data_IF_063327022516
#
_entry.id   IF_063327022516
#
_cell.length_a   1.000
_cell.length_b   1.000
_cell.length_c   1.000
_cell.angle_alpha   90.00
_cell.angle_beta   90.00
_cell.angle_gamma   90.00
#
_symmetry.space_group_name_H-M   'P 1'
#
loop_
_entity.id
_entity.type
_entity.pdbx_description
1 polymer ?
#
# COMPACT_ATOMS: atom_id res chain seq x y z
N UNK A 1 15.13 -55.23 34.06
CA UNK A 1 13.95 -54.77 33.36
C UNK A 1 13.79 -53.39 33.72
N UNK A 2 14.55 -52.88 33.98
CA UNK A 2 14.35 -51.15 34.40
C UNK A 2 14.95 -50.83 33.04
N UNK A 3 16.07 -51.18 32.24
CA UNK A 3 17.48 -50.30 31.22
C UNK A 3 16.39 -49.52 30.03
N UNK A 4 15.54 -50.78 29.66
CA UNK A 4 14.27 -50.22 28.50
C UNK A 4 13.29 -49.10 28.75
N UNK A 5 13.01 -49.09 30.02
CA UNK A 5 12.06 -48.21 30.21
C UNK A 5 12.10 -46.86 30.49
N UNK A 6 13.59 -46.37 31.07
CA UNK A 6 14.50 -45.63 30.69
C UNK A 6 14.88 -44.90 30.18
N UNK A 7 14.91 -46.05 28.98
CA UNK A 7 15.10 -45.29 27.56
C UNK A 7 13.74 -45.12 26.73
N UNK A 8 12.81 -45.33 26.90
CA UNK A 8 11.35 -45.18 26.43
C UNK A 8 11.15 -43.99 26.60
N UNK A 9 10.97 -43.70 28.00
CA UNK A 9 10.78 -42.51 28.98
C UNK A 9 11.15 -41.04 28.11
N UNK A 10 13.15 -41.19 28.01
CA UNK A 10 13.85 -40.57 27.31
C UNK A 10 13.62 -40.33 26.02
N UNK A 11 13.00 -40.88 25.42
CA UNK A 11 12.87 -40.44 23.89
C UNK A 11 11.50 -40.14 23.44
N UNK A 12 10.60 -40.59 24.74
CA UNK A 12 9.19 -39.49 24.52
C UNK A 12 9.46 -38.56 25.11
N UNK A 13 10.33 -37.94 26.24
CA UNK A 13 10.85 -36.71 26.49
C UNK A 13 11.29 -35.71 25.36
N UNK A 14 11.93 -35.97 24.34
CA UNK A 14 12.99 -35.96 23.55
C UNK A 14 11.55 -36.20 21.93
N UNK A 15 10.50 -36.69 21.98
CA UNK A 15 9.91 -36.31 20.71
C UNK A 15 8.88 -34.96 21.40
N UNK A 16 8.56 -34.64 22.22
CA UNK A 16 7.35 -33.92 22.54
C UNK A 16 8.40 -32.76 22.04
N UNK A 17 9.48 -32.69 22.32
CA UNK A 17 9.96 -31.17 21.66
C UNK A 17 10.51 -31.05 20.19
N UNK A 18 9.56 -32.27 19.21
CA UNK A 18 9.92 -32.09 17.57
C UNK A 18 8.66 -31.94 17.57
N UNK A 19 7.20 -31.46 18.63
CA UNK A 19 6.04 -31.09 17.46
C UNK A 19 5.77 -29.71 18.32
N UNK A 20 6.35 -28.68 18.92
CA UNK A 20 6.11 -27.53 19.43
C UNK A 20 6.62 -26.44 18.44
N UNK A 21 5.68 -26.46 16.89
CA UNK A 21 6.17 -25.47 16.37
C UNK A 21 5.91 -24.13 16.58
N UNK A 22 7.12 -23.28 16.59
CA UNK A 22 7.58 -21.96 17.05
C UNK A 22 6.36 -21.00 16.61
N UNK A 23 5.65 -20.78 17.77
CA UNK A 23 4.24 -19.28 17.72
C UNK A 23 5.41 -18.37 16.75
N UNK A 24 5.19 -18.00 15.71
CA UNK A 24 5.76 -16.50 15.19
C UNK A 24 4.82 -15.00 15.57
N UNK A 25 5.23 -14.32 15.93
CA UNK A 25 4.12 -13.16 16.42
C UNK A 25 3.40 -12.52 14.69
N UNK A 26 2.91 -11.43 14.88
CA UNK A 26 2.29 -10.57 13.61
C UNK A 26 3.56 -9.65 13.34
N UNK A 27 4.65 -9.34 14.29
CA UNK A 27 5.76 -8.35 13.88
C UNK A 27 6.54 -9.41 13.08
N UNK A 28 7.21 -10.51 13.61
CA UNK A 28 8.00 -11.28 12.60
C UNK A 28 7.28 -11.74 11.41
N UNK A 29 6.35 -11.97 10.91
CA UNK A 29 5.67 -12.25 9.67
C UNK A 29 6.15 -10.89 8.82
N UNK A 30 5.46 -9.65 9.38
CA UNK A 30 5.55 -8.38 8.56
C UNK A 30 6.94 -8.20 8.30
N UNK A 31 8.07 -8.76 8.67
CA UNK A 31 9.26 -8.33 8.52
C UNK A 31 9.83 -9.46 7.97
N UNK A 32 9.64 -11.13 7.80
CA UNK A 32 10.34 -12.14 6.90
C UNK A 32 8.96 -12.44 5.61
N UNK A 33 9.58 -11.96 4.59
CA UNK A 33 8.57 -12.37 3.67
C UNK A 33 8.80 -13.77 3.29
N UNK A 34 10.13 -14.69 3.69
CA UNK A 34 9.97 -15.86 3.44
C UNK A 34 9.30 -16.67 4.49
N UNK A 35 9.45 -16.49 5.84
CA UNK A 35 8.38 -16.87 6.65
C UNK A 35 7.26 -16.51 6.24
N UNK A 36 6.76 -15.74 5.93
CA UNK A 36 4.98 -15.18 5.14
C UNK A 36 4.82 -16.24 4.06
N UNK A 37 5.76 -16.55 3.39
CA UNK A 37 5.33 -17.28 2.03
C UNK A 37 5.55 -19.25 2.26
N UNK A 38 6.32 -19.16 3.11
CA UNK A 38 6.48 -20.62 3.97
C UNK A 38 4.87 -21.00 4.87
N UNK A 39 4.56 -20.12 5.82
CA UNK A 39 3.48 -20.06 5.95
C UNK A 39 1.95 -20.21 5.33
N UNK A 40 1.96 -19.42 4.70
CA UNK A 40 1.13 -19.24 3.50
C UNK A 40 0.86 -20.61 2.93
N UNK A 41 1.74 -21.15 2.46
CA UNK A 41 1.73 -22.78 2.09
C UNK A 41 1.11 -23.86 3.13
N UNK A 42 1.99 -23.75 4.01
CA UNK A 42 1.31 -24.48 5.62
C UNK A 42 0.05 -24.27 5.85
N UNK A 43 -0.50 -23.16 5.74
CA UNK A 43 -2.15 -22.59 6.45
C UNK A 43 -2.87 -22.58 5.06
N UNK A 44 -2.55 -22.77 3.79
CA UNK A 44 -3.86 -22.65 2.78
C UNK A 44 -4.86 -21.68 2.92
N UNK A 45 -5.95 -22.51 2.48
CA UNK A 45 -7.17 -21.04 2.58
C UNK A 45 -7.62 -21.98 4.28
N UNK A 46 -7.60 -22.76 4.75
CA UNK A 46 -8.54 -22.92 5.93
C UNK A 46 -7.45 -23.38 6.92
N UNK A 47 -5.83 -23.75 6.70
CA UNK A 47 -5.25 -23.26 8.68
C UNK A 47 -6.18 -22.45 9.41
N UNK A 48 -6.26 -23.33 10.74
CA UNK A 48 -6.76 -22.88 12.25
C UNK A 48 -5.59 -22.60 13.50
N UNK A 49 -4.22 -22.80 12.76
CA UNK A 49 -3.32 -22.54 13.44
C UNK A 49 -2.97 -21.41 14.30
N UNK A 50 -2.49 -20.73 15.73
CA UNK A 50 -2.24 -19.78 15.81
C UNK A 50 -1.10 -19.00 14.93
N UNK A 51 -0.03 -19.63 14.41
CA UNK A 51 0.41 -19.26 13.88
C UNK A 51 -0.65 -18.37 12.07
N UNK A 52 -1.28 -19.31 11.87
CA UNK A 52 -2.11 -19.19 10.35
C UNK A 52 -2.99 -18.03 10.76
N UNK A 53 -3.45 -17.83 12.35
CA UNK A 53 -4.04 -16.32 12.40
C UNK A 53 -2.94 -15.19 12.47
N UNK A 54 -2.20 -15.17 12.78
CA UNK A 54 -0.88 -14.21 13.39
C UNK A 54 -0.68 -13.90 11.98
N UNK A 55 -0.73 -14.71 10.93
CA UNK A 55 0.02 -14.74 9.00
C UNK A 55 -0.96 -13.58 8.78
N UNK A 56 -2.35 -14.13 8.70
CA UNK A 56 -3.78 -12.90 8.38
C UNK A 56 -3.91 -12.34 9.14
N UNK A 57 -3.48 -11.94 10.10
CA UNK A 57 -3.28 -10.60 10.46
C UNK A 57 -2.34 -9.32 9.96
N UNK A 58 -1.23 -10.45 10.43
CA UNK A 58 -0.12 -9.47 9.64
C UNK A 58 -0.36 -9.15 8.10
N UNK A 59 -0.83 -10.00 7.15
CA UNK A 59 -1.32 -9.92 5.63
C UNK A 59 -2.07 -8.70 5.99
N UNK A 60 -3.36 -8.70 6.92
CA UNK A 60 -4.51 -7.66 6.87
C UNK A 60 -3.83 -6.25 7.41
N UNK A 61 -2.68 -6.50 8.33
CA UNK A 61 -2.26 -5.33 8.74
C UNK A 61 -1.24 -4.25 7.68
N UNK A 62 -0.37 -4.84 6.99
CA UNK A 62 0.23 -4.44 5.48
C UNK A 62 -0.43 -4.22 4.53
N UNK A 63 -1.46 -4.75 4.36
CA UNK A 63 -2.80 -4.11 3.05
C UNK A 63 -2.92 -3.14 3.45
N UNK A 64 -3.40 -2.80 4.66
CA UNK A 64 -3.98 -1.60 5.27
C UNK A 64 -2.72 -0.29 5.02
N UNK A 65 -1.70 -0.75 5.70
CA UNK A 65 -0.82 -0.08 5.29
C UNK A 65 -0.55 0.42 3.73
N UNK A 66 -0.32 -0.59 2.55
CA UNK A 66 -0.06 -0.27 1.40
C UNK A 66 -1.44 0.80 0.66
N UNK A 67 -2.70 0.45 1.12
CA UNK A 67 -4.42 1.02 0.79
C UNK A 67 -3.79 2.23 1.33
N UNK A 68 -3.18 2.97 3.07
CA UNK A 68 -3.29 4.30 3.48
C UNK A 68 -2.40 4.84 2.66
N UNK A 69 -0.65 4.11 1.83
CA UNK A 69 0.17 4.98 1.55
C UNK A 69 0.07 5.26 -0.27
N UNK A 70 -1.41 4.63 -0.45
CA UNK A 70 -1.73 4.42 -2.03
C UNK A 70 -2.92 6.20 -2.04
N UNK A 71 -3.74 6.04 -0.90
CA UNK A 71 -4.89 7.06 -0.67
C UNK A 71 -4.04 7.94 -0.72
N UNK A 72 -3.19 8.30 -0.06
CA UNK A 72 -2.22 9.79 0.26
C UNK A 72 -1.61 10.39 -0.67
N UNK A 73 -0.89 9.08 -1.56
CA UNK A 73 -0.08 9.40 -3.03
C UNK A 73 -1.13 9.60 -4.17
N UNK A 74 -2.37 9.18 -3.96
CA UNK A 74 -3.82 9.62 -4.74
C UNK A 74 -4.36 11.27 -4.59
N UNK A 75 -4.23 11.60 -3.15
CA UNK A 75 -4.83 12.83 -2.85
C UNK A 75 -3.99 13.98 -3.19
N UNK A 76 -2.53 13.55 -3.36
CA UNK A 76 -1.53 14.52 -3.21
C UNK A 76 -1.51 14.78 -5.38
N UNK A 77 -1.62 13.32 -5.41
CA UNK A 77 -1.63 13.88 -7.42
C UNK A 77 -2.53 14.76 -7.62
N UNK A 78 -4.28 13.93 -6.64
CA UNK A 78 -5.55 15.34 -7.22
C UNK A 78 -5.07 16.29 -6.71
N UNK A 79 -4.54 16.86 -5.74
CA UNK A 79 -4.48 18.87 -5.18
C UNK A 79 -3.51 18.71 -6.55
N UNK A 80 -2.32 18.30 -6.64
CA UNK A 80 -1.07 18.92 -7.46
C UNK A 80 -2.31 19.53 -9.14
N UNK A 81 -2.69 18.14 -9.58
CA UNK A 81 -3.46 18.58 -10.91
C UNK A 81 -4.89 19.50 -11.04
N UNK A 82 -5.77 19.78 -9.49
CA UNK A 82 -6.29 20.64 -9.35
C UNK A 82 -5.37 22.00 -9.26
N UNK A 83 -4.52 22.31 -8.52
CA UNK A 83 -3.73 23.10 -9.02
C UNK A 83 -3.36 23.97 -10.15
N UNK A 84 -2.48 22.91 -10.79
CA UNK A 84 -2.53 23.04 -12.67
C UNK A 84 -3.31 23.23 -13.42
N UNK A 85 -4.32 23.19 -12.92
CA UNK A 85 -5.56 23.20 -13.86
C UNK A 85 -6.14 24.26 -13.40
N UNK A 86 -6.15 24.86 -11.74
CA UNK A 86 -6.37 26.26 -11.80
C UNK A 86 -5.61 27.70 -12.12
N UNK A 87 -4.13 27.37 -12.25
CA UNK A 87 -3.47 28.07 -13.27
C UNK A 87 -3.21 28.41 -14.82
N UNK A 88 -3.46 26.92 -15.34
CA UNK A 88 -3.96 26.66 -16.27
C UNK A 88 -4.78 27.59 -17.05
N UNK A 89 -6.33 27.86 -16.22
CA UNK A 89 -7.59 28.14 -16.24
C UNK A 89 -7.29 29.84 -16.19
N UNK A 90 -6.26 29.96 -15.35
CA UNK A 90 -6.44 31.66 -15.14
C UNK A 90 -5.18 32.24 -15.94
N UNK A 91 -4.32 31.42 -16.36
CA UNK A 91 -3.13 31.93 -17.50
C UNK A 91 -4.12 31.89 -19.34
N UNK A 92 -4.98 30.93 -19.12
CA UNK A 92 -5.52 31.32 -20.62
C UNK A 92 -6.62 32.16 -20.75
N UNK A 93 -7.47 32.52 -19.21
CA UNK A 93 -8.20 33.84 -19.21
C UNK A 93 -7.47 34.98 -19.49
N UNK A 94 -6.24 35.41 -18.97
CA UNK A 94 -5.30 36.17 -19.13
C UNK A 94 -5.20 36.58 -20.63
N UNK A 95 -4.90 35.17 -20.91
CA UNK A 95 -4.59 35.18 -22.80
C UNK A 95 -5.25 35.97 -23.56
N UNK A 96 -6.71 35.01 -23.22
CA UNK A 96 -7.86 35.48 -24.07
C UNK A 96 -8.55 36.98 -23.90
N UNK A 97 -8.14 37.32 -22.74
CA UNK A 97 -8.60 38.67 -22.34
C UNK A 97 -7.76 39.92 -23.12
N UNK A 98 -6.35 39.81 -23.39
CA UNK A 98 -5.38 40.14 -23.61
C UNK A 98 -5.54 40.20 -25.27
N UNK A 99 -5.78 39.39 -25.71
CA UNK A 99 -6.36 38.72 -27.11
C UNK A 99 -7.80 39.40 -27.49
N UNK A 100 -8.50 39.79 -27.12
CA UNK A 100 -9.77 40.35 -27.27
C UNK A 100 -9.19 42.00 -27.13
N UNK A 101 -8.98 42.44 -26.00
CA UNK A 101 -8.20 44.03 -26.05
C UNK A 101 -7.01 44.55 -27.31
N UNK A 102 -6.21 43.02 -27.63
CA UNK A 102 -5.58 43.62 -28.51
C UNK A 102 -6.75 43.54 -29.96
N UNK A 103 -7.14 42.75 -30.59
CA UNK A 103 -7.74 42.72 -31.42
C UNK A 103 -9.00 43.86 -31.27
N UNK A 104 -9.40 44.24 -30.36
CA UNK A 104 -11.01 45.33 -30.00
C UNK A 104 -9.67 46.77 -30.80
N UNK A 105 -8.34 46.86 -29.81
CA UNK A 105 -7.73 47.94 -30.51
C UNK A 105 -7.61 47.93 -31.69
N UNK A 106 -7.25 46.90 -32.73
CA UNK A 106 -6.76 46.64 -33.99
C UNK A 106 -7.82 47.19 -34.58
N UNK A 107 -9.43 46.98 -34.25
CA UNK A 107 -10.32 47.38 -35.10
C UNK A 107 -10.74 48.68 -34.91
N UNK A 108 -10.58 49.53 -33.79
CA UNK A 108 -10.91 50.94 -33.68
C UNK A 108 -9.91 51.75 -33.95
N UNK A 109 -8.73 51.26 -34.52
CA UNK A 109 -7.35 51.98 -35.54
C UNK A 109 -7.98 51.67 -36.79
N UNK A 110 -8.06 50.76 -37.20
CA UNK A 110 -8.85 50.49 -38.71
C UNK A 110 -9.99 51.03 -38.92
N UNK A 111 -11.10 51.22 -37.90
CA UNK A 111 -12.13 52.07 -38.32
C UNK A 111 -11.81 53.76 -38.52
N UNK A 112 -10.79 54.09 -37.77
CA UNK A 112 -10.28 55.30 -37.46
C UNK A 112 -9.48 55.84 -38.89
N UNK A 113 -8.80 54.61 -39.23
CA UNK A 113 -7.84 55.19 -40.30
C UNK A 113 -8.30 54.99 -42.25
N UNK A 114 -10.08 54.68 -41.66
CA UNK A 114 -10.67 54.31 -43.17
C UNK A 114 -11.98 55.61 -43.20
N UNK A 115 -12.27 56.44 -41.94
CA UNK A 115 -12.96 57.19 -42.19
C UNK A 115 -12.31 58.62 -42.79
#
# INVERSE_FOLDING_TARGET
>A
MNKVLITTLLLCTGLITAGCEKTYSVAEFKKDKKLMEEWNAKCGFAGTAKNCENLRLAQLELQKEYEAKTEERIREHNENMRKAMEEYRAEMRARHEKWKADFEKRQAEEKQNND
#
